data_IF_916837153127
#
_entry.id   IF_916837153127
#
_cell.length_a   1.000
_cell.length_b   1.000
_cell.length_c   1.000
_cell.angle_alpha   90.00
_cell.angle_beta   90.00
_cell.angle_gamma   90.00
#
_symmetry.space_group_name_H-M   'P 1'
#
loop_
_entity.id
_entity.type
_entity.pdbx_description
1 polymer ?
#
# COMPACT_ATOMS: atom_id res chain seq x y z
N UNK A 1 2.60 22.40 -2.51
CA UNK A 1 1.55 21.77 -3.18
C UNK A 1 2.57 20.08 -3.51
N UNK A 2 2.72 18.64 -2.65
CA UNK A 2 3.02 17.61 -3.24
C UNK A 2 2.60 16.77 -1.92
N UNK A 3 1.85 16.06 -2.16
CA UNK A 3 1.70 14.67 -0.93
C UNK A 3 2.32 13.59 -1.62
N UNK A 4 3.93 13.66 -0.89
CA UNK A 4 4.64 12.60 -1.41
C UNK A 4 4.47 11.64 0.16
N UNK A 5 4.08 10.49 -0.32
CA UNK A 5 4.73 9.06 0.08
C UNK A 5 6.26 8.84 -0.78
N UNK A 6 7.27 9.83 -0.84
CA UNK A 6 8.24 10.32 -1.54
C UNK A 6 9.37 8.57 -1.50
N UNK A 7 9.12 7.49 -0.82
CA UNK A 7 9.93 6.65 -0.63
C UNK A 7 9.51 5.66 -0.02
N UNK A 8 8.08 4.41 -0.45
CA UNK A 8 7.62 3.22 0.30
C UNK A 8 7.49 2.44 -0.76
N UNK A 9 7.93 1.66 -1.36
CA UNK A 9 8.08 0.31 -1.61
C UNK A 9 7.71 -0.61 -0.70
N UNK A 10 6.36 -0.57 -0.41
CA UNK A 10 6.05 -1.67 0.71
C UNK A 10 4.95 -2.54 0.54
N UNK A 11 5.20 -3.67 1.56
CA UNK A 11 4.19 -4.75 1.66
C UNK A 11 3.51 -4.84 2.74
N UNK A 12 2.21 -5.07 2.72
CA UNK A 12 1.24 -4.50 3.85
C UNK A 12 0.57 -5.92 3.86
N UNK A 13 0.59 -6.84 4.80
CA UNK A 13 0.39 -7.62 5.06
C UNK A 13 -1.43 -7.93 5.87
N UNK A 14 -2.01 -8.64 5.85
CA UNK A 14 -3.62 -7.67 6.06
C UNK A 14 -4.32 -9.55 6.86
N UNK A 15 -4.44 -9.60 8.43
CA UNK A 15 -4.86 -10.38 9.32
C UNK A 15 -6.20 -10.50 8.88
N UNK A 16 -6.82 -12.11 8.85
CA UNK A 16 -8.23 -12.28 9.28
C UNK A 16 -9.22 -11.44 9.85
N UNK A 17 -8.45 -10.21 10.54
CA UNK A 17 -9.59 -9.69 11.78
C UNK A 17 -9.63 -8.25 11.16
N UNK A 18 -8.75 -7.63 9.97
CA UNK A 18 -8.79 -6.94 9.35
C UNK A 18 -7.35 -5.80 9.57
N UNK A 19 -7.01 -6.17 11.04
CA UNK A 19 -5.69 -5.69 11.12
C UNK A 19 -4.72 -5.56 10.19
N UNK A 20 -3.95 -5.16 9.82
CA UNK A 20 -2.98 -4.80 8.60
C UNK A 20 -1.28 -4.54 9.94
N UNK A 21 -0.28 -4.35 8.59
CA UNK A 21 1.10 -4.53 9.06
C UNK A 21 1.76 -4.16 7.91
N UNK A 22 3.08 -3.79 7.87
CA UNK A 22 4.03 -3.67 7.39
C UNK A 22 4.95 -4.55 6.99
N UNK A 23 5.61 -5.47 6.00
CA UNK A 23 6.51 -6.34 6.30
C UNK A 23 8.11 -5.73 5.41
N UNK A 24 7.67 -4.74 4.78
CA UNK A 24 8.70 -4.05 3.90
C UNK A 24 8.30 -2.64 3.93
N UNK A 25 9.22 -1.88 3.74
CA UNK A 25 10.54 -1.86 4.48
C UNK A 25 10.38 -2.50 6.13
N UNK A 26 10.69 -3.37 6.35
CA UNK A 26 10.96 -3.45 7.83
C UNK A 26 11.22 -2.32 8.35
N UNK A 27 10.10 -1.78 9.62
CA UNK A 27 10.53 -0.22 10.31
C UNK A 27 11.73 -0.44 10.72
N UNK A 28 12.65 0.09 10.80
CA UNK A 28 14.35 0.22 11.22
C UNK A 28 14.04 0.80 11.98
N UNK A 29 14.02 1.19 13.90
CA UNK A 29 13.94 2.11 14.61
C UNK A 29 12.54 2.22 15.38
N UNK A 30 12.29 2.76 16.44
CA UNK A 30 11.39 3.00 17.23
C UNK A 30 10.11 3.95 16.98
N UNK A 31 10.08 4.14 15.51
CA UNK A 31 8.88 4.30 14.99
C UNK A 31 8.09 3.11 14.27
N UNK A 32 6.94 2.81 15.05
CA UNK A 32 6.53 1.77 14.94
C UNK A 32 5.44 1.97 14.01
N UNK A 33 4.49 3.45 13.78
CA UNK A 33 4.00 3.64 12.41
C UNK A 33 4.11 4.35 11.09
N UNK A 34 3.54 4.23 10.41
CA UNK A 34 3.17 5.22 9.18
C UNK A 34 2.55 6.42 9.32
N UNK A 35 3.41 7.31 8.98
CA UNK A 35 2.80 8.42 9.15
C UNK A 35 1.91 9.11 7.93
N UNK A 36 0.65 9.10 8.38
CA UNK A 36 -0.44 9.32 7.65
C UNK A 36 -0.98 10.68 7.74
N UNK A 37 -0.64 11.18 6.81
CA UNK A 37 -0.95 12.69 6.69
C UNK A 37 -2.42 12.78 5.48
N UNK A 38 -2.84 13.92 6.01
CA UNK A 38 -4.49 13.96 5.27
C UNK A 38 -4.51 15.82 5.11
N UNK A 39 -4.75 15.88 3.62
CA UNK A 39 -4.92 16.79 2.84
C UNK A 39 -6.15 17.40 3.93
N UNK A 40 -6.38 18.91 4.88
CA UNK A 40 -7.17 19.25 4.91
C UNK A 40 -8.89 19.38 4.20
N UNK A 41 -8.42 19.27 2.50
CA UNK A 41 -9.60 19.38 1.82
C UNK A 41 -10.08 18.16 1.59
N UNK A 42 -9.33 16.96 2.16
CA UNK A 42 -9.59 15.19 1.51
C UNK A 42 -10.84 15.54 2.39
N UNK A 43 -11.90 14.81 1.92
CA UNK A 43 -13.23 14.36 1.94
C UNK A 43 -13.40 13.12 2.18
N UNK A 44 -12.28 11.93 1.78
CA UNK A 44 -12.56 10.77 1.46
C UNK A 44 -11.49 9.84 2.61
N UNK A 45 -11.04 10.26 3.69
CA UNK A 45 -10.40 9.81 5.00
C UNK A 45 -9.28 9.44 4.30
N UNK A 46 -8.44 10.43 3.52
CA UNK A 46 -7.31 10.03 3.19
C UNK A 46 -6.42 9.07 2.59
N UNK A 47 -5.60 8.35 3.36
CA UNK A 47 -4.76 7.20 2.23
C UNK A 47 -4.90 6.10 3.53
N UNK A 48 -5.19 6.56 5.12
CA UNK A 48 -5.63 5.62 5.80
C UNK A 48 -7.00 4.57 5.28
N UNK A 49 -7.94 4.97 4.41
CA UNK A 49 -9.30 4.41 4.07
C UNK A 49 -9.43 4.14 3.13
N UNK A 50 -8.34 4.39 2.29
CA UNK A 50 -7.68 3.51 1.10
C UNK A 50 -7.38 2.67 1.25
N UNK A 51 -6.02 2.15 2.76
CA UNK A 51 -5.60 1.23 2.73
C UNK A 51 -6.81 -0.07 3.52
N UNK A 52 -7.43 0.34 4.33
CA UNK A 52 -8.71 -0.03 5.22
C UNK A 52 -9.49 -0.75 3.90
N UNK A 53 -10.05 0.24 2.85
CA UNK A 53 -10.92 -0.47 1.75
C UNK A 53 -10.30 -1.79 1.01
N UNK A 54 -8.54 -1.27 0.82
CA UNK A 54 -7.72 -2.60 0.24
C UNK A 54 -7.74 -3.73 1.18
N UNK A 55 -7.38 -3.54 2.14
CA UNK A 55 -7.13 -4.51 3.06
C UNK A 55 -8.57 -4.87 3.47
N UNK A 56 -9.79 -4.64 3.29
CA UNK A 56 -11.45 -5.25 3.28
C UNK A 56 -10.93 -6.60 1.77
N UNK A 57 -10.89 -5.99 1.03
CA UNK A 57 -10.62 -6.91 -0.97
C UNK A 57 -9.56 -8.02 -0.42
N UNK A 58 -8.32 -7.39 0.02
CA UNK A 58 -7.22 -8.21 0.45
C UNK A 58 -7.59 -9.67 1.07
N UNK A 59 -8.61 -9.18 1.79
CA UNK A 59 -8.77 -10.62 2.78
C UNK A 59 -9.98 -11.55 1.93
N UNK A 60 -10.35 -11.24 0.93
CA UNK A 60 -11.13 -12.12 0.28
C UNK A 60 -10.04 -12.53 -1.04
N UNK A 61 -8.63 -13.07 -0.82
CA UNK A 61 -7.83 -13.53 -1.66
C UNK A 61 -7.57 -12.80 -2.45
N UNK A 62 -7.72 -10.99 -2.91
CA UNK A 62 -7.27 -10.79 -4.01
C UNK A 62 -6.27 -9.60 -3.39
N UNK A 63 -5.15 -9.76 -4.51
CA UNK A 63 -4.25 -9.08 -3.83
C UNK A 63 -4.41 -7.60 -4.60
N UNK A 64 -4.19 -6.45 -3.57
CA UNK A 64 -4.50 -4.99 -4.34
C UNK A 64 -2.52 -4.26 -4.05
N UNK A 65 -3.30 -3.22 -5.07
CA UNK A 65 -1.51 -2.50 -5.86
C UNK A 65 -2.14 -0.96 -5.85
N UNK A 66 -1.37 -0.61 -4.87
CA UNK A 66 -1.52 0.78 -5.17
C UNK A 66 -0.47 1.56 -5.72
N UNK A 67 -0.27 2.28 -6.50
CA UNK A 67 0.69 2.84 -7.87
C UNK A 67 0.79 4.45 -8.09
N UNK A 68 1.11 5.43 -8.17
CA UNK A 68 1.04 6.41 -8.77
C UNK A 68 0.78 6.18 -9.71
N UNK A 69 -0.32 7.04 -10.59
CA UNK A 69 -1.21 7.12 -11.25
C UNK A 69 -0.06 7.81 -13.09
N UNK A 70 -0.06 7.10 -14.13
CA UNK A 70 0.73 7.67 -14.96
C UNK A 70 1.87 7.11 -15.00
N UNK A 71 2.37 6.15 -14.40
CA UNK A 71 3.71 5.64 -14.46
C UNK A 71 3.40 4.08 -14.81
N UNK A 72 4.65 3.46 -15.76
CA UNK A 72 4.68 2.37 -16.26
C UNK A 72 4.16 1.04 -15.10
N UNK A 73 4.64 1.36 -13.61
CA UNK A 73 4.44 0.48 -12.59
C UNK A 73 2.65 0.61 -13.15
N UNK A 74 1.88 1.13 -12.50
CA UNK A 74 0.23 1.67 -12.56
C UNK A 74 -0.03 0.52 -13.86
N UNK A 75 1.05 0.70 -15.51
CA UNK A 75 -0.18 0.15 -16.12
C UNK A 75 0.72 -1.45 -15.80
N UNK A 76 1.67 -1.71 -15.59
CA UNK A 76 1.96 -3.21 -14.76
C UNK A 76 0.84 -3.50 -13.96
N UNK A 77 0.19 -2.87 -13.42
CA UNK A 77 -0.34 -3.33 -12.27
C UNK A 77 -1.67 -3.58 -12.74
N UNK A 78 -2.10 -2.74 -13.88
CA UNK A 78 -3.36 -2.98 -14.41
C UNK A 78 -3.45 -4.55 -15.83
N UNK A 79 -2.37 -4.73 -16.37
CA UNK A 79 -1.92 -5.76 -16.67
C UNK A 79 -1.87 -7.22 -15.87
N UNK A 80 -1.45 -6.90 -14.78
CA UNK A 80 -1.34 -8.28 -13.08
C UNK A 80 -0.11 -8.58 -13.68
N UNK A 81 0.98 -7.70 -14.48
CA UNK A 81 2.43 -7.98 -14.50
C UNK A 81 3.19 -7.56 -13.65
N UNK A 82 2.68 -7.63 -12.19
CA UNK A 82 3.42 -7.71 -11.08
C UNK A 82 4.39 -8.81 -10.47
N UNK A 83 5.98 -7.98 -10.53
CA UNK A 83 6.77 -9.06 -9.64
C UNK A 83 6.82 -8.38 -8.16
N UNK A 84 6.19 -8.44 -7.20
CA UNK A 84 6.77 -8.21 -6.31
C UNK A 84 7.44 -8.30 -5.68
N UNK A 85 8.48 -9.41 -5.95
CA UNK A 85 9.91 -9.70 -5.18
C UNK A 85 10.73 -9.13 -5.74
N UNK A 86 10.83 -8.45 -7.28
CA UNK A 86 11.81 -7.53 -7.43
C UNK A 86 12.14 -6.44 -6.94
N UNK A 87 13.05 -6.02 -6.82
CA UNK A 87 13.47 -4.47 -6.12
C UNK A 87 13.05 -3.08 -7.04
N UNK A 88 12.57 -3.92 -8.48
CA UNK A 88 12.13 -2.76 -9.52
C UNK A 88 10.42 -2.44 -9.13
N UNK A 89 9.78 -2.73 -8.09
CA UNK A 89 8.71 -2.49 -8.15
C UNK A 89 8.65 -1.09 -7.29
N UNK A 90 7.56 -0.13 -8.15
CA UNK A 90 7.59 1.04 -7.01
C UNK A 90 5.50 1.36 -6.87
N UNK A 91 5.42 0.89 -5.28
CA UNK A 91 3.92 0.57 -5.18
C UNK A 91 3.74 0.15 -4.09
N UNK A 92 2.50 0.18 -3.63
CA UNK A 92 2.32 -0.21 -2.09
C UNK A 92 1.22 -1.98 -2.42
N UNK A 93 2.03 -3.25 -1.82
CA UNK A 93 0.99 -3.88 -2.43
C UNK A 93 0.46 -4.80 -1.00
N UNK A 94 -0.46 -4.64 -1.00
CA UNK A 94 -1.76 -5.10 0.22
C UNK A 94 -2.27 -6.50 -0.67
N UNK A 95 -2.27 -7.49 0.35
CA UNK A 95 -2.10 -9.13 0.51
C UNK A 95 -2.85 -9.37 1.86
N UNK A 96 -3.37 -10.44 1.82
CA UNK A 96 -4.11 -11.97 3.22
C UNK A 96 -2.56 -12.18 3.13
N UNK A 97 -2.12 -12.03 5.11
CA UNK A 97 -1.23 -13.02 5.56
C UNK A 97 -1.54 -14.34 4.82
N UNK A 98 -0.44 -15.54 4.89
CA UNK A 98 -0.60 -16.60 5.13
C UNK A 98 -1.23 -17.55 6.44
#
# INVERSE_FOLDING_TARGET
MQFQFTDMCCLTEVDDNGGWSIVKPALQGNRKEVEISVAAHDTTGGMETKILEAAAIARLGVDVYITKVDTEHSLRALKGDVNTSSDDWLGTVIRAAK
#
